data_IF_247771944471
#
_entry.id   IF_247771944471
#
_cell.length_a   1.000
_cell.length_b   1.000
_cell.length_c   1.000
_cell.angle_alpha   90.00
_cell.angle_beta   90.00
_cell.angle_gamma   90.00
#
_symmetry.space_group_name_H-M   'P 1'
#
loop_
_entity.id
_entity.type
_entity.pdbx_description
1 polymer ?
#
# COMPACT_ATOMS: atom_id res chain seq x y z
N UNK A 1 -11.08 -14.44 -3.40
CA UNK A 1 -9.79 -14.89 -2.82
C UNK A 1 -9.22 -13.66 -2.55
N UNK A 2 -8.83 -13.49 -1.35
CA UNK A 2 -8.50 -11.88 -1.24
C UNK A 2 -6.96 -11.87 -2.01
N UNK A 3 -6.35 -11.33 -2.56
CA UNK A 3 -5.06 -10.78 -2.94
C UNK A 3 -3.83 -10.72 -1.78
N UNK A 4 -3.06 -11.53 -1.52
CA UNK A 4 -1.80 -11.60 -0.63
C UNK A 4 -1.54 -10.66 0.37
N UNK A 5 -0.73 -9.58 -1.04
CA UNK A 5 -1.08 -8.15 -0.43
C UNK A 5 -2.10 -7.18 -1.03
N UNK A 6 -3.06 -6.93 0.20
CA UNK A 6 -3.91 -6.23 0.11
C UNK A 6 -4.31 -5.31 1.30
N UNK A 7 -3.81 -5.23 2.71
CA UNK A 7 -3.72 -4.24 3.89
C UNK A 7 -2.77 -3.42 3.88
N UNK A 8 -2.82 -2.48 4.50
CA UNK A 8 -1.64 -1.91 5.05
C UNK A 8 -2.05 -1.06 6.31
N UNK A 9 -0.99 -0.70 7.37
CA UNK A 9 -1.33 0.25 8.88
C UNK A 9 -0.44 1.45 8.23
N UNK A 10 -0.86 2.29 9.14
CA UNK A 10 -0.54 4.02 8.86
C UNK A 10 -1.34 4.29 10.72
N UNK A 11 -0.68 4.16 11.62
CA UNK A 11 -0.55 4.18 12.85
C UNK A 11 0.00 5.48 13.39
N UNK A 12 1.19 6.19 12.95
CA UNK A 12 1.24 6.94 13.58
C UNK A 12 0.23 8.16 13.57
N UNK A 13 1.44 9.03 14.64
CA UNK A 13 0.28 10.69 15.02
C UNK A 13 0.43 11.37 14.03
N UNK A 14 -0.23 12.24 13.98
CA UNK A 14 -0.33 13.89 12.62
C UNK A 14 1.26 14.41 13.13
N UNK A 15 1.75 14.25 13.75
CA UNK A 15 3.45 15.30 13.89
C UNK A 15 4.54 13.84 13.52
N UNK A 16 4.16 13.14 13.78
CA UNK A 16 5.12 12.40 12.88
C UNK A 16 5.09 11.90 11.25
N UNK A 17 3.95 12.53 10.91
CA UNK A 17 3.75 12.56 9.55
C UNK A 17 3.96 13.60 9.17
N UNK A 18 3.79 14.88 9.73
CA UNK A 18 4.26 16.25 9.39
C UNK A 18 5.97 16.50 9.28
N UNK A 19 6.66 15.73 10.61
CA UNK A 19 8.27 15.39 10.51
C UNK A 19 8.88 14.40 9.45
N UNK A 20 7.88 13.86 9.42
CA UNK A 20 8.54 12.47 8.27
C UNK A 20 8.35 13.10 7.34
N UNK A 21 7.43 13.05 6.48
CA UNK A 21 7.11 13.83 5.24
C UNK A 21 7.00 15.28 4.71
N UNK A 22 6.83 16.42 6.28
CA UNK A 22 6.85 17.64 5.57
C UNK A 22 5.43 18.03 4.97
N UNK A 23 4.58 17.39 5.52
CA UNK A 23 3.02 17.94 5.14
C UNK A 23 2.33 18.27 5.83
N UNK A 24 1.48 18.99 5.73
CA UNK A 24 0.04 19.36 6.12
C UNK A 24 -0.58 17.88 6.69
N UNK A 25 -1.32 17.81 7.53
CA UNK A 25 -1.93 16.82 8.33
C UNK A 25 -3.35 17.43 8.74
N UNK A 26 -4.55 17.30 7.69
CA UNK A 26 -6.00 17.52 8.34
C UNK A 26 -6.33 16.83 9.60
N UNK A 27 -7.07 17.86 9.96
CA UNK A 27 -7.83 17.24 11.63
C UNK A 27 -8.35 16.11 11.56
N UNK A 28 -9.11 16.13 10.21
CA UNK A 28 -9.92 14.43 10.07
C UNK A 28 -9.03 13.44 9.79
N UNK A 29 -7.86 13.40 9.85
CA UNK A 29 -6.71 12.27 9.90
C UNK A 29 -7.09 11.30 10.62
N UNK A 30 -7.31 10.23 10.47
CA UNK A 30 -7.32 8.92 11.34
C UNK A 30 -6.07 7.93 10.96
N UNK A 31 -5.62 7.33 12.12
CA UNK A 31 -5.06 6.12 12.17
C UNK A 31 -5.51 4.81 11.44
N UNK A 32 -5.16 4.18 10.77
CA UNK A 32 -5.04 2.64 10.49
C UNK A 32 -5.06 2.09 10.60
N UNK A 33 -5.19 0.70 11.11
CA UNK A 33 -4.82 -0.12 11.50
C UNK A 33 -5.23 -1.24 10.70
N UNK A 34 -6.18 -1.47 10.22
CA UNK A 34 -6.18 -2.26 8.82
C UNK A 34 -6.97 -1.31 7.62
N UNK A 35 -5.70 -0.80 6.87
CA UNK A 35 -6.16 0.30 5.80
C UNK A 35 -6.72 -0.59 4.51
N UNK A 36 -7.12 -0.90 3.50
CA UNK A 36 -7.67 -1.83 3.14
C UNK A 36 -8.47 -1.31 1.58
N UNK A 37 -8.47 -1.65 0.62
CA UNK A 37 -9.26 -1.53 -0.70
C UNK A 37 -10.53 -0.71 -0.56
N UNK A 38 -11.04 -0.09 -1.26
CA UNK A 38 -12.16 0.77 -1.28
C UNK A 38 -12.53 2.07 -0.18
N UNK A 39 -11.49 1.87 0.64
CA UNK A 39 -11.43 2.88 1.58
C UNK A 39 -10.58 3.91 1.09
N UNK A 40 -10.98 5.24 1.81
CA UNK A 40 -10.66 6.55 1.56
C UNK A 40 -9.34 6.94 2.09
N UNK A 41 -7.94 7.12 1.86
CA UNK A 41 -7.01 6.79 2.60
C UNK A 41 -5.44 8.21 2.30
N UNK A 42 -4.70 8.65 2.81
CA UNK A 42 -4.20 9.13 2.95
C UNK A 42 -3.06 9.14 1.33
N UNK A 43 -3.01 10.10 0.77
CA UNK A 43 -1.96 10.33 -0.46
C UNK A 43 -1.05 11.31 -0.49
N UNK A 44 0.00 11.47 -0.58
CA UNK A 44 0.60 12.87 -0.79
C UNK A 44 1.02 12.42 -2.59
N UNK A 45 0.66 13.47 -3.21
CA UNK A 45 0.60 13.52 -4.77
C UNK A 45 1.82 14.53 -4.88
N UNK A 46 2.56 13.99 -6.34
CA UNK A 46 3.34 14.91 -6.44
C UNK A 46 3.13 16.10 -7.21
N UNK A 47 2.10 16.46 -7.37
CA UNK A 47 1.44 17.69 -7.81
C UNK A 47 1.35 18.43 -6.41
N UNK A 48 1.00 18.43 -5.22
CA UNK A 48 1.23 18.50 -4.18
C UNK A 48 1.63 18.40 -3.08
N UNK A 49 3.41 18.06 -2.68
CA UNK A 49 3.63 17.23 -1.98
C UNK A 49 3.62 17.62 -0.30
N UNK A 50 3.46 19.24 -0.22
CA UNK A 50 3.31 19.56 1.40
C UNK A 50 2.00 19.36 2.11
N UNK A 51 0.80 18.48 1.45
CA UNK A 51 -0.45 18.58 1.83
C UNK A 51 -0.53 16.88 2.24
N UNK A 52 -1.58 15.82 2.46
CA UNK A 52 -2.34 14.93 2.75
C UNK A 52 -3.65 15.02 1.83
N UNK A 53 -3.76 14.65 0.56
CA UNK A 53 -4.82 14.68 -0.44
C UNK A 53 -5.51 12.75 0.04
N UNK A 54 -6.83 13.17 0.28
CA UNK A 54 -7.33 11.40 0.50
C UNK A 54 -7.66 10.74 -1.04
N UNK A 55 -7.75 9.71 -1.31
CA UNK A 55 -7.45 9.25 -2.39
C UNK A 55 -8.42 7.28 -2.71
N UNK A 56 -9.37 7.26 -2.78
CA UNK A 56 -9.55 5.99 -2.58
C UNK A 56 -8.99 4.85 -2.94
N UNK A 57 -8.17 3.58 -2.36
CA UNK A 57 -7.55 2.07 -2.69
C UNK A 57 -7.87 1.70 -3.79
N UNK A 58 -7.76 1.21 -5.11
CA UNK A 58 -8.00 0.70 -5.84
C UNK A 58 -9.73 1.25 -6.26
N UNK A 59 -10.48 0.91 -5.90
CA UNK A 59 -12.35 0.72 -6.36
C UNK A 59 -12.99 2.05 -5.45
N UNK A 60 -13.42 2.64 -6.28
CA UNK A 60 -14.94 3.86 -5.59
C UNK A 60 -15.76 2.59 -5.38
N UNK A 61 -16.35 2.81 -4.09
CA UNK A 61 -17.21 2.39 -3.60
C UNK A 61 -18.81 2.47 -4.53
N UNK A 62 -19.11 3.10 -4.85
CA UNK A 62 -20.06 3.19 -5.66
C UNK A 62 -20.48 2.87 -7.38
N UNK A 63 -19.08 2.36 -8.09
CA UNK A 63 -18.73 2.21 -9.45
C UNK A 63 -18.96 0.64 -9.53
N UNK A 64 -18.82 0.10 -8.62
CA UNK A 64 -19.24 -1.31 -8.53
C UNK A 64 -19.98 -2.27 -7.39
N UNK A 65 -21.34 -2.90 -7.70
CA UNK A 65 -22.03 -3.06 -6.60
C UNK A 65 -21.85 -4.49 -6.94
N UNK A 66 -21.23 -5.05 -8.35
CA UNK A 66 -20.76 -6.30 -9.03
C UNK A 66 -19.56 -7.12 -9.07
N UNK A 67 -18.55 -6.16 -8.41
CA UNK A 67 -16.90 -6.64 -9.11
C UNK A 67 -16.70 -6.48 -7.68
N UNK A 68 -15.73 -7.93 -7.74
CA UNK A 68 -14.47 -8.28 -6.84
C UNK A 68 -13.55 -7.33 -7.21
N UNK A 69 -13.28 -6.89 -6.10
CA UNK A 69 -11.84 -5.75 -5.68
C UNK A 69 -10.46 -7.21 -5.78
N UNK A 70 -10.12 -6.92 -7.58
CA UNK A 70 -8.84 -7.71 -8.19
C UNK A 70 -7.48 -7.32 -7.84
N UNK A 71 -6.50 -7.64 -8.02
CA UNK A 71 -5.41 -7.18 -7.72
C UNK A 71 -5.30 -6.64 -8.95
N UNK A 72 -5.31 -6.84 -9.61
CA UNK A 72 -5.38 -5.75 -10.58
C UNK A 72 -5.61 -4.16 -10.80
N UNK A 73 -6.15 -3.92 -9.89
CA UNK A 73 -6.85 -2.51 -9.68
C UNK A 73 -6.19 -1.82 -8.61
N UNK A 74 -5.84 -2.98 -7.65
CA UNK A 74 -4.89 -2.29 -6.58
C UNK A 74 -3.99 -1.69 -6.23
N UNK A 75 -3.00 -3.12 -7.20
CA UNK A 75 -1.46 -3.11 -7.41
C UNK A 75 -1.69 -2.80 -8.82
N UNK A 76 -0.42 -2.44 -9.15
CA UNK A 76 0.42 -2.20 -10.39
C UNK A 76 1.91 -3.02 -10.43
N UNK A 77 1.94 -3.72 -10.96
CA UNK A 77 3.44 -4.32 -11.12
C UNK A 77 4.58 -3.30 -11.96
N UNK A 78 5.67 -3.18 -11.42
CA UNK A 78 6.67 -2.30 -11.97
C UNK A 78 7.17 -2.90 -13.31
N UNK A 79 7.43 -3.80 -13.11
CA UNK A 79 7.70 -4.45 -14.56
C UNK A 79 7.29 -4.22 -15.52
N UNK A 80 5.58 -4.29 -15.52
CA UNK A 80 4.51 -4.00 -16.57
C UNK A 80 4.55 -2.24 -16.82
N UNK A 81 4.72 -1.89 -15.71
CA UNK A 81 5.05 -0.20 -15.74
C UNK A 81 6.36 -0.04 -17.02
N UNK A 82 7.44 -0.34 -16.42
CA UNK A 82 8.43 -0.13 -17.52
C UNK A 82 8.22 -0.99 -19.09
N UNK A 83 7.55 -1.74 -18.77
CA UNK A 83 7.56 -3.03 -20.19
C UNK A 83 6.14 -1.92 -20.78
N UNK A 84 5.00 -1.45 -20.30
CA UNK A 84 4.26 -1.12 -21.19
C UNK A 84 4.27 0.54 -21.58
N UNK A 85 3.99 1.49 -22.62
CA UNK A 85 4.32 2.57 -23.00
C UNK A 85 2.37 3.77 -22.60
N UNK A 86 1.81 2.53 -22.21
CA UNK A 86 0.02 3.41 -21.72
C UNK A 86 0.60 3.95 -20.86
N UNK A 87 1.58 3.37 -19.97
CA UNK A 87 2.09 3.95 -18.18
C UNK A 87 2.64 5.39 -18.39
N UNK A 88 3.78 5.68 -19.30
CA UNK A 88 4.09 6.34 -19.75
C UNK A 88 3.85 7.84 -18.92
N UNK A 89 2.51 8.25 -19.49
CA UNK A 89 1.37 9.38 -19.30
C UNK A 89 1.25 9.44 -17.85
N UNK A 90 0.91 8.31 -16.86
CA UNK A 90 0.75 8.50 -15.96
C UNK A 90 1.77 8.42 -15.26
N UNK A 91 2.57 7.73 -15.46
CA UNK A 91 3.87 7.78 -14.57
C UNK A 91 4.72 9.31 -14.64
N UNK A 92 4.71 10.59 -15.50
CA UNK A 92 4.72 11.53 -16.02
C UNK A 92 4.06 12.47 -14.54
N UNK A 93 3.04 12.49 -14.59
CA UNK A 93 1.98 12.98 -14.11
C UNK A 93 0.95 12.68 -12.73
N UNK A 94 0.85 11.65 -12.26
CA UNK A 94 -0.17 11.25 -11.67
C UNK A 94 0.65 9.92 -10.66
N UNK A 95 1.64 10.80 -9.81
CA UNK A 95 2.69 10.05 -8.97
C UNK A 95 2.23 10.64 -7.48
N UNK A 96 2.17 9.10 -6.61
CA UNK A 96 1.82 9.40 -5.34
C UNK A 96 2.94 8.57 -4.59
N UNK A 97 2.91 9.37 -3.06
CA UNK A 97 3.30 8.27 -2.27
C UNK A 97 2.04 7.73 -1.17
N UNK A 98 2.56 6.82 -0.68
CA UNK A 98 1.14 6.44 0.68
C UNK A 98 2.13 5.92 1.73
N UNK A 99 1.96 6.91 2.73
CA UNK A 99 2.61 7.15 3.98
C UNK A 99 2.08 5.55 4.70
N UNK A 100 3.15 4.76 5.15
CA UNK A 100 2.69 3.66 6.25
C UNK A 100 3.92 3.08 7.12
N UNK A 101 3.61 2.62 8.38
CA UNK A 101 4.56 1.74 9.36
C UNK A 101 4.34 0.47 9.24
N UNK A 102 3.63 -0.41 8.28
CA UNK A 102 3.92 -1.51 7.69
C UNK A 102 2.65 -2.37 6.90
N UNK A 103 3.19 -3.50 6.73
CA UNK A 103 1.87 -4.02 5.74
C UNK A 103 1.27 -5.47 5.88
N UNK A 104 0.19 -5.79 5.59
CA UNK A 104 -0.18 -7.33 5.59
C UNK A 104 0.24 -8.18 4.29
N UNK A 105 0.93 -9.52 4.53
CA UNK A 105 0.70 -10.55 3.62
C UNK A 105 0.32 -11.53 4.39
N UNK A 106 -1.12 -12.17 3.35
CA UNK A 106 -1.58 -13.38 3.71
C UNK A 106 -0.57 -14.60 2.79
N UNK A 107 0.19 -15.24 3.82
CA UNK A 107 0.64 -16.51 3.69
C UNK A 107 0.12 -17.77 2.65
N UNK A 108 0.46 -18.04 1.32
CA UNK A 108 -0.64 -19.01 0.97
C UNK A 108 -0.02 -20.57 1.91
N UNK A 109 -0.78 -21.38 2.69
CA UNK A 109 -0.55 -22.55 3.03
C UNK A 109 -0.88 -23.98 2.39
N UNK A 110 -2.22 -23.38 1.38
CA UNK A 110 -2.57 -24.38 0.86
C UNK A 110 -3.47 -23.76 -0.48
N UNK A 111 -4.01 -24.28 -0.71
CA UNK A 111 -4.54 -23.57 -1.98
C UNK A 111 -6.30 -22.94 -1.41
N UNK A 112 -6.37 -22.92 -0.57
CA UNK A 112 -8.04 -22.53 0.54
C UNK A 112 -7.43 -22.00 1.38
N UNK A 113 -5.99 -21.97 2.13
CA UNK A 113 -5.55 -21.62 3.43
C UNK A 113 -4.77 -20.66 3.39
N UNK A 114 -5.08 -19.38 4.23
CA UNK A 114 -3.59 -18.48 4.23
C UNK A 114 -3.83 -17.75 5.83
N UNK A 115 -2.27 -17.44 6.47
CA UNK A 115 -2.32 -17.26 7.58
C UNK A 115 -1.47 -15.12 7.32
N UNK A 116 -2.14 -14.93 8.15
CA UNK A 116 -1.96 -13.26 7.84
C UNK A 116 -0.29 -13.13 8.51
N UNK A 117 0.40 -12.19 8.30
CA UNK A 117 1.33 -11.65 8.37
C UNK A 117 1.57 -9.92 8.43
N UNK A 118 1.95 -9.28 9.45
CA UNK A 118 1.99 -8.33 9.45
C UNK A 118 3.79 -8.17 9.12
N UNK A 119 3.81 -7.46 8.08
CA UNK A 119 5.54 -6.72 8.28
C UNK A 119 5.66 -4.98 9.10
N UNK A 120 6.80 -5.44 9.18
CA UNK A 120 7.26 -3.86 9.91
C UNK A 120 8.90 -3.79 9.37
N UNK A 121 9.26 -2.69 9.69
CA UNK A 121 10.77 -1.67 9.13
C UNK A 121 11.24 -1.31 10.37
N UNK A 122 11.62 -2.00 11.67
CA UNK A 122 12.21 -1.76 13.38
C UNK A 122 12.98 -0.06 12.97
N UNK A 123 13.83 -0.36 11.54
CA UNK A 123 15.11 0.90 11.93
C UNK A 123 14.49 1.88 11.13
N UNK A 124 13.07 2.16 10.47
CA UNK A 124 12.70 3.38 9.50
C UNK A 124 11.27 4.16 10.19
N UNK A 125 10.29 2.86 11.04
CA UNK A 125 9.44 3.50 11.12
C UNK A 125 8.40 3.35 10.14
N UNK A 126 8.29 4.86 9.64
CA UNK A 126 7.38 5.29 8.90
C UNK A 126 8.59 5.15 7.22
N UNK A 127 7.47 4.76 6.47
CA UNK A 127 7.92 4.69 5.24
C UNK A 127 6.86 5.21 4.37
N UNK A 128 7.21 5.28 3.00
CA UNK A 128 5.97 5.08 2.13
C UNK A 128 6.10 4.33 0.67
N UNK A 129 4.43 3.93 0.02
CA UNK A 129 4.73 3.13 -0.81
C UNK A 129 4.47 4.00 -2.32
N UNK A 130 5.43 3.74 -3.18
CA UNK A 130 5.33 4.46 -4.58
C UNK A 130 3.92 3.83 -5.46
N UNK A 131 3.19 5.08 -5.53
CA UNK A 131 1.65 4.79 -6.15
C UNK A 131 1.63 5.52 -7.64
N UNK A 132 0.23 5.16 -8.36
CA UNK A 132 0.05 6.18 -9.22
C UNK A 132 -1.59 6.25 -8.58
N UNK A 133 -1.94 7.45 -9.29
CA UNK A 133 -3.53 7.80 -8.92
C UNK A 133 -4.08 8.14 -9.84
N UNK A 134 -5.56 7.88 -10.29
CA UNK A 134 -6.73 8.02 -11.39
C UNK A 134 -7.51 8.91 -11.29
N UNK A 135 -8.08 10.03 -12.12
CA UNK A 135 -9.25 9.96 -11.58
C UNK A 135 -10.34 9.47 -12.63
N UNK A 136 -11.80 10.09 -12.59
CA UNK A 136 -12.60 9.56 -13.19
C UNK A 136 -14.01 10.19 -12.79
N UNK A 137 -14.89 10.38 -13.69
CA UNK A 137 -16.26 10.68 -13.48
C UNK A 137 -17.19 9.77 -12.84
N UNK A 138 -17.55 9.98 -11.75
CA UNK A 138 -18.85 9.16 -10.90
C UNK A 138 -20.37 9.12 -12.30
N UNK A 139 -21.45 8.47 -11.88
CA UNK A 139 -22.22 8.51 -12.26
C UNK A 139 -23.02 9.65 -12.07
N UNK A 140 -22.74 10.42 -11.39
CA UNK A 140 -23.68 11.51 -10.88
C UNK A 140 -22.48 13.12 -11.36
N UNK A 141 -21.71 13.00 -12.34
CA UNK A 141 -20.75 13.85 -12.74
C UNK A 141 -19.35 14.26 -11.82
N UNK A 142 -19.68 13.57 -10.42
CA UNK A 142 -18.46 14.19 -9.65
C UNK A 142 -16.88 13.55 -10.22
N UNK A 143 -16.09 14.02 -9.65
CA UNK A 143 -14.93 13.88 -9.97
C UNK A 143 -14.39 13.35 -8.38
N UNK A 144 -14.24 11.71 -9.08
CA UNK A 144 -13.44 10.81 -7.83
C UNK A 144 -11.83 10.17 -8.16
N UNK A 145 -11.23 10.26 -7.25
CA UNK A 145 -9.83 9.90 -7.61
C UNK A 145 -9.60 8.33 -6.91
N UNK A 146 -8.69 7.35 -7.54
CA UNK A 146 -8.04 6.26 -6.64
C UNK A 146 -6.98 6.08 -6.92
N UNK A 147 -5.98 5.41 -6.07
CA UNK A 147 -5.06 5.03 -6.24
C UNK A 147 -4.40 3.48 -6.37
N UNK A 148 -3.53 3.05 -7.12
CA UNK A 148 -3.21 1.86 -6.81
C UNK A 148 -1.32 1.36 -6.51
N UNK A 149 -1.33 0.49 -5.76
CA UNK A 149 0.38 0.63 -5.01
C UNK A 149 1.23 0.00 -5.80
N UNK A 150 2.22 0.37 -6.13
CA UNK A 150 3.64 -0.07 -7.56
C UNK A 150 4.23 -1.48 -6.67
N UNK A 151 3.95 -2.74 -7.00
CA UNK A 151 4.72 -3.88 -6.48
C UNK A 151 5.94 -3.88 -7.10
N UNK A 152 6.58 -4.88 -6.90
CA UNK A 152 8.03 -5.27 -6.95
C UNK A 152 8.11 -7.01 -6.49
N UNK A 153 9.12 -7.81 -7.16
CA UNK A 153 9.36 -8.98 -6.24
C UNK A 153 9.81 -8.27 -5.02
N UNK A 154 9.67 -9.76 -4.14
CA UNK A 154 9.71 -9.52 -2.56
C UNK A 154 11.16 -9.58 -2.30
N UNK A 155 11.62 -9.00 -1.20
CA UNK A 155 12.74 -8.75 -0.68
C UNK A 155 13.17 -8.78 0.34
N UNK A 156 14.40 -9.46 1.19
CA UNK A 156 14.48 -9.89 2.52
C UNK A 156 13.68 -11.09 3.18
N UNK A 157 12.68 -10.42 4.06
CA UNK A 157 11.84 -11.15 4.62
C UNK A 157 10.71 -11.69 4.58
N UNK A 158 9.95 -10.41 3.69
CA UNK A 158 8.46 -10.45 2.64
C UNK A 158 8.72 -11.59 1.66
N UNK A 159 9.85 -11.70 1.63
CA UNK A 159 10.73 -13.43 0.10
C UNK A 159 9.71 -14.50 0.84
N UNK A 160 9.89 -14.86 2.18
CA UNK A 160 9.42 -15.59 2.99
C UNK A 160 8.13 -16.35 3.00
N UNK A 161 7.25 -15.15 2.89
CA UNK A 161 5.81 -14.97 2.74
C UNK A 161 4.97 -15.39 1.22
N UNK A 162 5.30 -14.21 0.54
CA UNK A 162 4.97 -14.62 -0.62
C UNK A 162 6.09 -13.46 -1.65
N UNK A 163 6.02 -14.15 -3.06
CA UNK A 163 6.48 -13.16 -4.38
C UNK A 163 6.89 -11.77 -4.58
N UNK A 164 5.24 -11.33 -3.60
CA UNK A 164 5.61 -9.77 -4.13
C UNK A 164 5.17 -9.17 -3.22
N UNK A 165 5.77 -7.48 -3.21
CA UNK A 165 5.30 -6.42 -1.56
C UNK A 165 5.40 -5.12 -2.74
N UNK A 166 5.26 -4.34 -1.66
CA UNK A 166 4.78 -2.73 -2.37
C UNK A 166 6.56 -2.55 -2.59
N UNK A 167 6.49 -1.60 -3.43
CA UNK A 167 7.67 -0.82 -3.54
C UNK A 167 8.01 0.25 -2.48
N UNK A 168 8.93 0.39 -1.88
CA UNK A 168 9.28 0.93 -0.94
C UNK A 168 10.48 1.69 -0.94
N UNK A 169 9.85 3.17 -1.51
CA UNK A 169 11.69 4.12 -2.04
C UNK A 169 12.06 4.50 -0.83
N UNK A 170 13.65 4.84 -1.20
CA UNK A 170 14.49 5.12 0.10
C UNK A 170 14.04 7.12 -0.10
N UNK A 171 14.38 7.79 1.12
CA UNK A 171 13.78 8.94 1.50
C UNK A 171 14.15 9.97 -0.11
N UNK A 172 15.52 9.26 -0.41
CA UNK A 172 16.06 10.61 -1.62
C UNK A 172 15.23 10.03 -2.37
N UNK A 173 15.05 8.67 -3.42
CA UNK A 173 13.94 8.10 -4.16
C UNK A 173 12.32 8.63 -3.92
N UNK A 174 12.10 8.75 -2.73
CA UNK A 174 10.35 9.45 -2.50
C UNK A 174 11.00 10.77 -2.98
N UNK A 175 11.78 11.78 -2.41
CA UNK A 175 11.45 13.21 -3.38
C UNK A 175 11.66 13.29 -4.70
N UNK A 176 12.41 11.94 -5.21
CA UNK A 176 12.34 11.73 -6.64
C UNK A 176 11.35 11.74 -7.63
N UNK A 177 10.50 10.54 -7.10
CA UNK A 177 9.12 10.03 -7.01
C UNK A 177 8.14 11.56 -6.99
N UNK A 178 7.95 12.11 -6.41
CA UNK A 178 7.33 13.11 -6.42
C UNK A 178 7.90 14.66 -6.98
N UNK A 179 9.08 14.47 -7.79
CA UNK A 179 9.46 15.95 -8.77
C UNK A 179 8.78 15.76 -10.09
N UNK A 180 8.20 16.38 -10.37
CA UNK A 180 7.72 16.24 -11.92
C UNK A 180 8.34 17.06 -12.97
N UNK A 181 9.84 17.08 -12.26
CA UNK A 181 10.89 17.50 -13.72
C UNK A 181 12.00 16.46 -14.02
N UNK A 182 11.42 15.14 -12.54
CA UNK A 182 12.45 14.17 -12.98
C UNK A 182 12.07 13.12 -13.91
N UNK A 183 13.28 12.82 -15.13
CA UNK A 183 13.33 12.13 -15.89
C UNK A 183 13.10 10.41 -16.06
N UNK A 184 12.17 10.54 -17.17
CA UNK A 184 12.00 8.81 -17.65
C UNK A 184 12.90 7.87 -16.81
N UNK A 185 14.50 8.18 -16.92
CA UNK A 185 15.47 7.32 -16.99
C UNK A 185 15.18 7.38 -14.97
N UNK A 186 15.23 8.68 -14.05
CA UNK A 186 15.25 8.37 -13.17
C UNK A 186 14.08 7.77 -12.04
N UNK A 187 12.95 8.21 -13.07
CA UNK A 187 11.67 6.85 -12.46
C UNK A 187 11.71 5.60 -12.95
N UNK A 188 12.29 5.29 -13.71
CA UNK A 188 13.05 3.40 -14.29
C UNK A 188 13.65 3.23 -13.28
N UNK A 189 14.52 3.98 -12.81
CA UNK A 189 15.70 3.25 -11.73
C UNK A 189 14.83 3.49 -10.29
N UNK A 190 13.67 4.14 -9.79
CA UNK A 190 12.98 3.74 -8.73
C UNK A 190 12.03 3.04 -8.91
N UNK A 191 11.58 2.42 -9.92
CA UNK A 191 10.49 1.07 -10.65
C UNK A 191 11.78 0.20 -10.38
N UNK A 192 12.57 -0.16 -11.05
CA UNK A 192 13.96 -0.89 -11.08
C UNK A 192 14.04 -1.88 -9.31
N UNK A 193 13.23 -0.72 -8.04
CA UNK A 193 13.05 -0.89 -7.14
C UNK A 193 14.87 -0.49 -5.91
N UNK A 194 14.69 -0.72 -4.32
CA UNK A 194 15.90 -0.15 -4.00
C UNK A 194 15.82 -1.40 -3.41
N UNK A 195 17.07 -1.58 -2.22
CA UNK A 195 17.32 -2.59 -1.41
C UNK A 195 16.43 -2.15 0.41
N UNK A 196 15.59 -2.86 0.08
CA UNK A 196 14.14 -3.22 1.47
C UNK A 196 15.00 -2.75 2.53
N UNK A 197 14.40 -1.75 3.65
CA UNK A 197 15.41 -1.84 4.63
C UNK A 197 15.34 -2.79 5.54
N UNK A 198 15.90 -3.14 6.51
CA UNK A 198 15.50 -4.77 7.35
C UNK A 198 14.24 -4.55 8.07
N UNK A 199 13.33 -5.85 7.13
CA UNK A 199 12.07 -5.52 7.94
C UNK A 199 12.64 -6.91 8.80
N UNK A 200 11.23 -6.96 9.63
CA UNK A 200 10.59 -8.22 10.58
C UNK A 200 9.10 -8.82 9.81
N UNK A 201 9.16 -9.72 9.87
CA UNK A 201 7.35 -9.96 9.99
C UNK A 201 6.97 -11.25 11.44
N UNK A 202 5.46 -10.66 11.98
CA UNK A 202 4.84 -11.84 12.94
C UNK A 202 3.73 -12.19 12.20
N UNK A 203 2.81 -13.12 12.90
CA UNK A 203 1.69 -13.47 12.82
C UNK A 203 0.82 -12.75 13.58
N UNK A 204 -0.62 -12.29 12.81
CA UNK A 204 -1.27 -11.51 13.66
C UNK A 204 -2.50 -12.45 13.30
N UNK A 205 -3.39 -11.81 14.35
CA UNK A 205 -5.07 -12.30 13.92
C UNK A 205 -6.08 -12.26 12.62
N UNK A 206 -6.05 -13.33 11.91
CA UNK A 206 -7.09 -13.41 10.88
C UNK A 206 -8.59 -12.67 10.63
N UNK A 207 -9.11 -12.06 12.51
CA UNK A 207 -9.95 -10.76 12.07
C UNK A 207 -9.46 -9.72 11.00
N UNK A 208 -8.18 -9.45 10.63
CA UNK A 208 -7.97 -8.32 9.56
C UNK A 208 -8.67 -8.86 8.26
N UNK A 209 -9.22 -9.94 8.22
CA UNK A 209 -9.90 -10.28 7.00
C UNK A 209 -10.97 -9.45 6.55
N UNK A 210 -11.86 -8.86 7.82
CA UNK A 210 -13.07 -8.35 8.18
C UNK A 210 -12.48 -7.00 8.20
N UNK A 211 -12.61 -6.01 6.70
CA UNK A 211 -12.18 -4.88 6.30
C UNK A 211 -12.77 -3.55 7.09
N UNK A 212 -13.76 -4.05 8.05
CA UNK A 212 -14.68 -3.07 8.65
C UNK A 212 -14.41 -3.25 10.01
N UNK A 213 -13.23 -3.74 10.52
CA UNK A 213 -12.57 -3.97 11.77
C UNK A 213 -11.26 -2.90 11.73
N UNK A 214 -10.67 -1.84 12.68
CA UNK A 214 -10.17 -1.40 12.20
C UNK A 214 -9.59 -0.47 13.67
N UNK A 215 -9.06 -1.48 14.72
CA UNK A 215 -8.96 -1.14 15.87
C UNK A 215 -7.40 -1.50 16.16
N UNK A 216 -6.71 -1.12 17.38
CA UNK A 216 -5.19 -1.24 17.82
C UNK A 216 -4.64 -2.63 17.71
N UNK A 217 -5.82 -3.60 17.95
CA UNK A 217 -5.50 -5.37 18.35
C UNK A 217 -4.88 -5.87 16.72
N UNK A 218 -5.24 -5.28 15.82
CA UNK A 218 -5.21 -5.88 14.25
C UNK A 218 -3.72 -5.79 14.35
N UNK A 219 -2.62 -5.23 14.91
CA UNK A 219 -1.47 -5.19 14.82
C UNK A 219 -0.43 -5.76 15.60
N UNK A 220 -1.51 -6.34 16.97
CA UNK A 220 -0.84 -7.13 17.82
C UNK A 220 -0.20 -8.72 17.59
N UNK A 221 0.57 -9.74 17.75
CA UNK A 221 0.99 -10.92 17.54
C UNK A 221 0.14 -11.54 18.09
N UNK A 222 -0.65 -12.25 17.29
CA UNK A 222 -1.46 -13.77 17.53
C UNK A 222 -0.84 -14.93 17.16
N UNK A 223 -1.07 -16.09 17.41
CA UNK A 223 -0.67 -17.25 16.82
C UNK A 223 -1.17 -17.23 15.64
N UNK A 224 -0.48 -17.98 14.96
CA UNK A 224 -0.46 -18.44 13.38
C UNK A 224 -2.10 -19.26 13.37
N UNK A 225 -3.12 -18.37 12.90
CA UNK A 225 -3.82 -19.05 12.17
C UNK A 225 -4.64 -18.76 11.17
N UNK A 226 -5.36 -19.84 10.01
CA UNK A 226 -5.74 -19.34 9.14
C UNK A 226 -7.30 -18.54 8.94
N UNK A 227 -7.37 -18.04 7.66
CA UNK A 227 -8.62 -17.17 7.51
C UNK A 227 -9.87 -17.76 7.83
N UNK A 228 -9.98 -18.72 8.58
CA UNK A 228 -11.29 -19.60 9.43
C UNK A 228 -11.21 -19.78 11.05
N UNK A 229 -10.00 -19.34 11.11
CA UNK A 229 -9.55 -19.05 12.62
C UNK A 229 -9.09 -20.81 12.96
N UNK A 230 -8.57 -22.03 12.10
CA UNK A 230 -7.64 -23.06 12.32
C UNK A 230 -6.32 -22.83 12.56
N UNK A 231 -5.46 -22.79 13.82
CA UNK A 231 -4.29 -23.05 14.40
C UNK A 231 -3.12 -23.70 13.76
N UNK A 232 -2.22 -23.07 12.97
CA UNK A 232 -0.88 -23.99 12.52
C UNK A 232 0.11 -23.92 13.02
N UNK A 233 -0.22 -25.34 13.30
CA UNK A 233 1.12 -26.02 13.88
C UNK A 233 1.87 -26.07 13.67
N UNK A 234 2.75 -25.86 12.60
CA UNK A 234 3.85 -25.64 12.28
C UNK A 234 4.47 -24.44 10.77
N UNK A 235 5.06 -23.65 11.27
CA UNK A 235 5.56 -22.61 10.61
C UNK A 235 7.05 -22.58 11.05
#
# INVERSE_FOLDING_TARGET
MTPPFSQYTITAEPDDLRTRFRVDVPDFYKKRFNAAPSQLLPVILAEQPEGLSFFYWGLFPGLNKNKSVSEKVITRRAEDMLAKPIYRKILRSHRCLIPADGFYIWKPLTRRSMVPYRIILPATGLVSFAAIWEEFEDDKGAQQHTFSIITIPAQGKAGDLYDRMPLIPSPEHEKKWLDLRATEAEINQILEGSELPQSDYYSVSPAIEDTSKDTPSMILPAPPADQFGNLTLFD
#
